data_IF_438330118802
#
_entry.id   IF_438330118802
#
_cell.length_a   1.000
_cell.length_b   1.000
_cell.length_c   1.000
_cell.angle_alpha   90.00
_cell.angle_beta   90.00
_cell.angle_gamma   90.00
#
_symmetry.space_group_name_H-M   'P 1'
#
loop_
_entity.id
_entity.type
_entity.pdbx_description
1 polymer ?
#
# COMPACT_ATOMS: atom_id res chain seq x y z
N UNK A 1 -14.22 -25.29 -7.13
CA UNK A 1 -14.35 -25.84 -8.77
C UNK A 1 -14.31 -24.59 -9.10
N UNK A 2 -13.02 -23.44 -9.55
CA UNK A 2 -13.25 -22.28 -10.39
C UNK A 2 -13.47 -22.42 -11.53
N UNK A 3 -15.30 -21.37 -11.85
CA UNK A 3 -16.00 -21.24 -12.96
C UNK A 3 -15.05 -20.13 -13.89
N UNK A 4 -14.56 -20.13 -14.60
CA UNK A 4 -13.43 -19.39 -15.31
C UNK A 4 -15.10 -18.16 -15.75
N UNK A 5 -15.31 -17.40 -16.07
CA UNK A 5 -16.41 -16.67 -16.68
C UNK A 5 -16.07 -16.39 -18.45
N UNK A 6 -16.99 -17.29 -19.19
CA UNK A 6 -17.00 -17.31 -19.90
C UNK A 6 -18.11 -16.22 -20.64
N UNK A 7 -17.29 -15.53 -21.07
CA UNK A 7 -18.25 -14.02 -22.37
C UNK A 7 -18.72 -15.00 -23.63
N UNK A 8 -20.05 -14.88 -23.75
CA UNK A 8 -21.19 -15.33 -24.81
C UNK A 8 -21.33 -14.35 -25.81
N UNK A 9 -19.80 -13.72 -26.11
CA UNK A 9 -19.39 -12.69 -27.75
C UNK A 9 -17.95 -12.85 -27.74
N UNK A 10 -17.69 -14.06 -29.29
CA UNK A 10 -16.92 -14.15 -29.75
C UNK A 10 -15.82 -15.52 -29.54
N UNK A 11 -16.22 -16.77 -29.16
CA UNK A 11 -16.00 -18.01 -29.84
C UNK A 11 -14.77 -17.98 -30.81
N UNK A 12 -13.73 -17.73 -30.30
CA UNK A 12 -12.62 -17.90 -31.41
C UNK A 12 -11.35 -17.91 -30.45
N UNK A 13 -10.81 -17.56 -29.94
CA UNK A 13 -9.75 -16.85 -29.17
C UNK A 13 -9.57 -17.91 -27.77
N UNK A 14 -8.93 -18.83 -27.50
CA UNK A 14 -8.25 -19.20 -25.81
C UNK A 14 -6.89 -18.02 -25.33
N UNK A 15 -7.67 -16.76 -25.38
CA UNK A 15 -6.52 -16.11 -24.90
C UNK A 15 -7.25 -15.66 -23.33
N UNK A 16 -6.58 -16.29 -22.53
CA UNK A 16 -7.08 -15.89 -21.05
C UNK A 16 -6.99 -14.42 -20.88
N UNK A 17 -7.85 -13.70 -21.28
CA UNK A 17 -7.93 -12.28 -20.96
C UNK A 17 -7.34 -12.09 -19.37
N UNK A 18 -6.36 -11.54 -18.88
CA UNK A 18 -6.30 -11.10 -17.21
C UNK A 18 -7.60 -10.38 -16.92
N UNK A 19 -8.38 -10.52 -15.98
CA UNK A 19 -9.35 -10.04 -15.47
C UNK A 19 -8.90 -8.56 -15.02
N UNK A 20 -7.63 -8.40 -15.26
CA UNK A 20 -6.46 -7.07 -14.36
C UNK A 20 -5.62 -7.01 -15.20
N UNK A 21 -6.19 -5.47 -15.32
CA UNK A 21 -4.70 -4.91 -16.21
C UNK A 21 -3.90 -4.15 -15.23
N UNK A 22 -2.80 -4.47 -15.02
CA UNK A 22 -1.53 -3.70 -13.90
C UNK A 22 -1.21 -4.21 -12.82
N UNK A 23 -0.50 -2.93 -12.32
CA UNK A 23 -0.09 -3.10 -10.95
C UNK A 23 -0.74 -3.43 -9.43
N UNK A 24 -2.39 -3.03 -9.69
CA UNK A 24 -3.29 -3.27 -8.47
C UNK A 24 -3.44 -3.96 -8.31
N UNK A 25 -3.46 -5.36 -8.85
CA UNK A 25 -3.46 -6.86 -8.34
C UNK A 25 -2.87 -7.46 -7.16
N UNK A 26 -1.65 -6.74 -7.14
CA UNK A 26 -0.68 -7.16 -5.18
C UNK A 26 -0.74 -6.41 -4.26
N UNK A 27 -1.70 -5.56 -4.29
CA UNK A 27 -2.13 -4.68 -3.26
C UNK A 27 -4.17 -5.08 -3.05
N UNK A 28 -4.85 -6.17 -3.60
CA UNK A 28 -6.51 -6.58 -3.61
C UNK A 28 -5.79 -7.15 -2.15
N UNK A 29 -5.01 -8.52 -1.70
CA UNK A 29 -5.08 -8.76 -0.45
C UNK A 29 -5.28 -7.97 0.80
N UNK A 30 -4.30 -6.72 0.49
CA UNK A 30 -4.18 -5.81 1.31
C UNK A 30 -5.20 -5.21 1.55
N UNK A 31 -6.28 -4.76 0.93
CA UNK A 31 -7.36 -3.77 0.80
C UNK A 31 -8.90 -4.13 1.70
N UNK A 32 -9.55 -3.00 2.19
CA UNK A 32 -10.79 -3.89 3.02
C UNK A 32 -11.95 -3.73 1.86
N UNK A 33 -12.90 -4.47 2.08
CA UNK A 33 -14.08 -4.16 0.60
C UNK A 33 -14.25 -2.76 0.14
N UNK A 34 -14.28 -1.97 1.34
CA UNK A 34 -15.04 -0.48 1.30
C UNK A 34 -13.41 0.11 0.05
N UNK A 35 -12.23 0.12 0.49
CA UNK A 35 -11.23 0.50 -0.40
C UNK A 35 -10.89 -0.12 -1.81
N UNK A 36 -11.55 -1.74 -1.76
CA UNK A 36 -11.71 -2.36 -3.15
C UNK A 36 -12.83 -1.77 -3.79
N UNK A 37 -13.78 -1.64 -3.52
CA UNK A 37 -15.27 -0.84 -3.92
C UNK A 37 -15.10 0.70 -4.69
N UNK A 38 -13.53 1.46 -3.99
CA UNK A 38 -13.25 2.95 -4.44
C UNK A 38 -12.09 2.54 -5.55
N UNK A 39 -11.80 1.53 -5.70
CA UNK A 39 -10.42 1.49 -7.17
C UNK A 39 -12.14 1.81 -8.46
N UNK A 40 -11.35 2.38 -9.38
CA UNK A 40 -11.98 2.91 -10.48
C UNK A 40 -11.92 1.79 -11.40
N UNK A 41 -13.44 1.47 -12.24
CA UNK A 41 -12.99 0.62 -12.98
C UNK A 41 -12.11 0.45 -14.34
N UNK A 42 -11.67 1.65 -14.58
CA UNK A 42 -10.88 1.63 -15.62
C UNK A 42 -9.56 0.70 -15.32
N UNK A 43 -9.23 0.60 -13.89
CA UNK A 43 -8.09 -0.34 -13.02
C UNK A 43 -8.62 -1.64 -13.01
N UNK A 44 -10.20 -2.13 -12.97
CA UNK A 44 -10.45 -3.61 -13.01
C UNK A 44 -11.59 -3.68 -14.04
N UNK A 45 -11.72 -4.85 -14.84
CA UNK A 45 -12.64 -5.46 -15.32
C UNK A 45 -13.78 -5.77 -14.33
N UNK A 46 -13.54 -6.18 -13.63
CA UNK A 46 -15.03 -6.28 -12.26
C UNK A 46 -14.61 -6.59 -11.33
N UNK A 47 -14.74 -6.15 -9.99
CA UNK A 47 -14.61 -6.12 -8.78
C UNK A 47 -14.49 -7.44 -8.60
N UNK A 48 -15.86 -8.29 -8.57
CA UNK A 48 -15.66 -9.74 -7.58
C UNK A 48 -14.90 -10.57 -8.45
N UNK A 49 -14.96 -10.50 -9.71
CA UNK A 49 -13.84 -11.86 -10.35
C UNK A 49 -12.75 -11.68 -10.04
N UNK A 50 -12.01 -10.37 -9.76
CA UNK A 50 -10.62 -9.62 -9.32
C UNK A 50 -10.41 -10.73 -7.96
N UNK A 51 -11.80 -10.29 -7.04
CA UNK A 51 -11.36 -10.69 -5.49
C UNK A 51 -11.53 -12.37 -5.40
N UNK A 52 -12.37 -12.57 -6.38
CA UNK A 52 -12.32 -14.77 -6.01
C UNK A 52 -10.89 -14.68 -6.75
N UNK A 53 -10.13 -14.71 -7.45
CA UNK A 53 -8.89 -15.05 -8.11
C UNK A 53 -7.88 -14.40 -7.00
N UNK A 54 -8.02 -13.43 -6.39
CA UNK A 54 -6.84 -12.79 -5.68
C UNK A 54 -7.12 -12.89 -4.08
N UNK A 55 -8.31 -13.02 -3.61
CA UNK A 55 -8.24 -13.42 -2.45
C UNK A 55 -9.98 -13.42 -2.20
N UNK A 56 -10.35 -14.93 -2.11
CA UNK A 56 -11.58 -15.72 -1.92
C UNK A 56 -12.67 -15.02 -0.44
N UNK A 57 -11.50 -14.91 0.15
CA UNK A 57 -12.11 -13.88 1.38
C UNK A 57 -12.82 -13.11 0.98
N UNK A 58 -11.99 -11.70 0.24
CA UNK A 58 -12.44 -10.63 -0.12
C UNK A 58 -13.81 -11.18 -0.95
N UNK A 59 -13.70 -11.29 -1.64
CA UNK A 59 -14.91 -11.70 -3.17
C UNK A 59 -16.34 -12.32 -1.89
N UNK A 60 -16.08 -13.27 -0.88
CA UNK A 60 -17.15 -13.69 -0.04
C UNK A 60 -17.96 -12.23 0.55
N UNK A 61 -17.23 -11.45 1.18
CA UNK A 61 -17.44 -10.41 1.75
C UNK A 61 -18.38 -9.09 0.47
N UNK A 62 -17.60 -9.08 0.20
CA UNK A 62 -18.10 -7.80 -1.30
C UNK A 62 -19.51 -8.58 -1.54
N UNK A 63 -19.89 -10.13 -1.36
CA UNK A 63 -21.01 -10.86 -2.19
C UNK A 63 -22.04 -10.46 -1.25
N UNK A 64 -21.60 -10.47 0.23
CA UNK A 64 -22.70 -10.17 1.88
C UNK A 64 -22.94 -9.26 1.62
N UNK A 65 -22.04 -8.17 1.36
CA UNK A 65 -22.24 -6.66 1.61
C UNK A 65 -23.13 -6.53 0.47
N UNK A 66 -22.98 -6.15 -0.66
CA UNK A 66 -23.85 -5.70 -1.87
C UNK A 66 -25.00 -6.89 -1.96
N UNK A 67 -25.30 -7.74 -1.21
CA UNK A 67 -26.59 -8.75 -0.67
C UNK A 67 -27.07 -8.16 0.80
N UNK A 68 -26.51 -6.90 0.89
CA UNK A 68 -27.37 -6.29 2.75
C UNK A 68 -27.50 -7.32 3.60
N UNK A 69 -26.47 -8.66 3.21
CA UNK A 69 -26.44 -9.31 4.36
C UNK A 69 -25.28 -8.98 5.93
N UNK A 70 -24.18 -8.43 5.39
CA UNK A 70 -23.64 -7.74 5.92
C UNK A 70 -23.22 -5.94 6.21
N UNK A 71 -22.50 -5.17 7.06
CA UNK A 71 -22.87 -4.04 6.95
C UNK A 71 -21.19 -3.92 6.68
N UNK A 72 -20.52 -2.97 5.68
CA UNK A 72 -19.30 -2.66 5.61
C UNK A 72 -18.28 -2.63 6.63
N UNK A 73 -18.81 -1.71 7.91
CA UNK A 73 -18.39 -1.56 8.84
C UNK A 73 -17.69 -2.86 9.77
N UNK A 74 -18.22 -3.78 9.48
CA UNK A 74 -18.12 -5.36 10.54
C UNK A 74 -17.19 -5.90 9.91
N UNK A 75 -16.64 -5.78 8.59
CA UNK A 75 -15.65 -6.02 7.57
C UNK A 75 -13.98 -5.35 8.08
N UNK A 76 -14.04 -4.39 8.75
CA UNK A 76 -12.87 -3.45 8.89
C UNK A 76 -12.78 -3.06 10.01
N UNK A 77 -11.04 -3.13 10.63
CA UNK A 77 -11.35 -2.60 12.15
C UNK A 77 -9.95 -1.63 12.00
N UNK A 78 -10.13 -0.10 12.57
CA UNK A 78 -9.15 0.71 13.03
C UNK A 78 -8.44 0.51 13.40
N UNK A 79 -6.90 0.63 13.18
CA UNK A 79 -5.93 1.01 13.98
C UNK A 79 -5.58 1.97 14.47
N UNK A 80 -4.59 2.08 15.97
CA UNK A 80 -5.14 3.52 16.15
C UNK A 80 -3.91 4.49 16.35
N UNK A 81 -3.52 4.63 15.49
CA UNK A 81 -3.06 5.75 13.96
C UNK A 81 -2.84 5.64 12.54
N UNK A 82 -1.87 6.03 12.48
CA UNK A 82 -2.02 6.99 10.68
C UNK A 82 -1.10 6.66 10.02
N UNK A 83 -0.72 6.55 8.57
CA UNK A 83 -0.04 7.09 7.70
C UNK A 83 0.34 8.23 7.66
N UNK A 84 1.68 8.73 7.40
CA UNK A 84 1.60 9.95 6.98
C UNK A 84 2.43 10.29 5.57
N UNK A 85 2.64 10.91 4.63
CA UNK A 85 3.21 11.33 3.50
C UNK A 85 3.56 12.74 3.56
N UNK A 86 4.88 12.78 3.79
CA UNK A 86 6.11 14.48 4.00
C UNK A 86 6.65 14.30 2.60
N UNK A 87 6.14 15.65 2.14
CA UNK A 87 7.04 16.29 0.64
C UNK A 87 8.11 16.69 1.20
N UNK A 88 9.31 17.00 0.84
CA UNK A 88 10.42 17.87 0.12
C UNK A 88 10.64 18.34 -0.91
N UNK A 89 10.59 19.52 -1.03
CA UNK A 89 10.22 21.05 -1.86
C UNK A 89 12.12 21.13 -2.37
N UNK A 90 13.40 20.93 -1.06
CA UNK A 90 14.47 21.43 -1.23
C UNK A 90 14.93 22.17 -0.14
N UNK A 91 13.88 22.08 0.64
CA UNK A 91 14.13 22.55 2.33
C UNK A 91 14.33 21.71 3.29
N UNK A 92 14.21 20.10 2.97
CA UNK A 92 13.76 19.28 3.99
C UNK A 92 12.54 18.94 4.03
N UNK A 93 12.18 17.78 5.09
CA UNK A 93 10.44 17.81 5.25
C UNK A 93 9.89 19.00 6.10
N UNK A 94 9.61 19.58 5.63
CA UNK A 94 8.60 20.78 6.22
C UNK A 94 7.32 20.53 7.10
N UNK A 95 7.17 20.65 8.76
CA UNK A 95 5.73 20.52 8.98
C UNK A 95 4.45 20.79 8.62
N UNK A 96 4.46 21.71 7.47
CA UNK A 96 3.17 21.53 7.01
C UNK A 96 2.82 21.17 5.31
N UNK A 97 3.71 20.33 4.71
CA UNK A 97 3.23 19.59 3.52
C UNK A 97 3.20 18.05 4.07
N UNK A 98 3.10 17.68 5.02
CA UNK A 98 2.55 16.34 5.55
C UNK A 98 0.48 15.98 5.23
N UNK A 99 0.61 14.62 4.65
CA UNK A 99 -0.75 13.84 4.27
C UNK A 99 -0.85 12.44 5.04
N UNK A 100 -2.20 13.08 6.28
CA UNK A 100 -2.45 11.71 7.24
C UNK A 100 -3.72 11.10 6.48
N UNK A 101 -3.49 9.55 6.71
CA UNK A 101 -4.69 8.74 6.80
C UNK A 101 -4.75 8.06 7.49
N UNK A 102 -6.13 7.41 7.90
CA UNK A 102 -6.29 6.81 9.24
C UNK A 102 -6.12 4.98 8.18
N UNK A 103 -5.57 4.79 9.47
CA UNK A 103 -5.45 2.99 8.93
C UNK A 103 -6.74 1.99 9.09
N UNK A 104 -6.86 1.20 8.33
CA UNK A 104 -7.80 -0.15 8.52
C UNK A 104 -7.36 -0.94 7.96
N UNK A 105 -7.49 -2.24 9.17
CA UNK A 105 -6.89 -3.70 8.75
C UNK A 105 -8.16 -4.81 7.99
N UNK A 106 -7.96 -4.87 7.29
CA UNK A 106 -8.86 -6.48 6.96
C UNK A 106 -8.58 -7.09 8.23
N UNK A 107 -9.37 -8.38 7.71
CA UNK A 107 -9.61 -9.97 8.20
C UNK A 107 -8.65 -10.72 8.44
N UNK A 108 -8.02 -10.15 7.38
CA UNK A 108 -6.29 -10.98 6.97
C UNK A 108 -4.87 -10.23 7.95
N UNK A 109 -5.44 -9.18 8.57
CA UNK A 109 -4.66 -7.92 9.83
C UNK A 109 -4.05 -7.18 8.62
N UNK A 110 -4.48 -7.47 7.38
CA UNK A 110 -3.30 -6.23 6.44
C UNK A 110 -4.11 -5.10 6.58
N UNK A 111 -3.18 -4.42 5.81
CA UNK A 111 -3.46 -3.18 5.33
C UNK A 111 -3.47 -2.42 4.19
N UNK A 112 -3.86 -1.69 3.51
CA UNK A 112 -3.32 -1.13 2.05
C UNK A 112 -3.49 0.43 2.62
N UNK A 113 -2.67 1.31 2.12
CA UNK A 113 -2.49 2.73 2.29
C UNK A 113 -2.53 3.32 0.43
N UNK A 114 -3.05 3.91 0.60
CA UNK A 114 -3.45 5.24 -0.27
C UNK A 114 -2.88 6.30 -0.58
N UNK A 115 -2.11 7.12 -0.97
CA UNK A 115 -1.64 8.64 -0.36
C UNK A 115 -1.52 9.18 -2.24
N UNK A 116 -1.95 10.56 -2.19
CA UNK A 116 -1.79 11.51 -3.38
C UNK A 116 -1.58 12.88 -2.79
N UNK A 117 -0.61 13.18 -3.84
CA UNK A 117 -0.15 14.40 -3.35
C UNK A 117 0.00 15.44 -4.70
N UNK A 118 0.05 16.83 -4.93
CA UNK A 118 -0.09 17.62 -5.63
C UNK A 118 0.84 18.82 -5.18
N UNK A 119 1.93 19.19 -5.54
CA UNK A 119 2.82 20.25 -5.66
C UNK A 119 4.48 20.30 -5.72
N UNK A 120 4.29 21.03 -6.75
CA UNK A 120 5.53 21.63 -8.29
C UNK A 120 6.98 21.43 -7.11
N UNK A 121 7.76 21.15 -7.87
CA UNK A 121 8.99 20.64 -7.65
C UNK A 121 8.97 19.78 -6.88
N UNK A 122 8.48 18.49 -6.22
CA UNK A 122 8.82 17.26 -5.35
C UNK A 122 9.85 16.75 -5.27
N UNK A 123 11.20 17.04 -4.53
CA UNK A 123 12.30 16.03 -4.50
C UNK A 123 12.73 15.19 -3.74
N UNK A 124 11.81 14.70 -2.82
CA UNK A 124 11.61 13.93 -2.16
C UNK A 124 10.46 13.31 -0.97
N UNK A 125 10.29 12.04 -1.06
CA UNK A 125 9.25 11.99 0.01
C UNK A 125 9.75 11.21 1.02
N UNK A 126 9.35 11.39 2.20
CA UNK A 126 9.32 10.45 3.61
C UNK A 126 8.09 9.81 3.66
N UNK A 127 7.95 8.89 3.63
CA UNK A 127 6.51 8.03 3.95
C UNK A 127 6.38 7.14 5.28
N UNK A 128 5.65 7.75 6.26
CA UNK A 128 5.51 7.50 7.77
C UNK A 128 4.83 6.37 7.79
N UNK A 129 5.13 4.68 7.68
CA UNK A 129 3.91 3.70 7.71
C UNK A 129 2.74 3.91 8.26
N UNK A 130 3.06 3.87 9.83
CA UNK A 130 2.63 4.02 11.25
C UNK A 130 3.25 5.34 12.33
N UNK A 131 2.51 5.86 12.66
CA UNK A 131 3.13 7.08 13.63
C UNK A 131 3.02 6.44 15.04
N UNK A 132 3.00 5.77 15.42
CA UNK A 132 2.99 4.47 16.67
C UNK A 132 4.27 4.05 16.55
N UNK A 133 4.46 3.04 17.75
CA UNK A 133 5.60 1.77 18.06
C UNK A 133 4.95 0.93 17.22
N UNK A 134 5.22 -0.04 16.46
CA UNK A 134 5.10 -1.32 15.84
C UNK A 134 5.80 -1.75 15.54
N UNK A 135 5.21 -3.32 14.83
CA UNK A 135 5.87 -4.16 13.80
C UNK A 135 5.34 -4.04 13.16
N UNK A 136 6.37 -4.21 11.94
CA UNK A 136 5.71 -3.26 10.51
C UNK A 136 6.41 -4.48 9.41
N UNK A 137 5.34 -5.64 8.78
CA UNK A 137 5.83 -6.45 7.08
C UNK A 137 5.11 -5.50 6.39
N UNK A 138 6.52 -4.80 5.60
CA UNK A 138 6.00 -4.13 4.12
C UNK A 138 5.92 -4.75 2.95
N UNK A 139 5.37 -5.10 2.47
CA UNK A 139 4.90 -6.16 1.18
C UNK A 139 5.69 -5.57 0.12
N UNK A 140 4.94 -4.44 0.13
CA UNK A 140 5.01 -3.43 -1.39
C UNK A 140 5.00 -2.28 -0.91
N UNK A 141 5.59 -1.27 -1.76
CA UNK A 141 5.62 -0.11 -2.04
C UNK A 141 5.14 0.66 -3.06
N UNK A 142 4.53 0.92 -3.93
CA UNK A 142 4.69 1.15 -5.44
C UNK A 142 4.43 3.22 -5.28
N UNK A 143 5.16 3.89 -5.54
CA UNK A 143 4.94 5.11 -6.55
C UNK A 143 4.82 5.57 -7.50
N UNK A 144 3.94 5.87 -7.79
CA UNK A 144 3.24 6.62 -9.69
C UNK A 144 3.52 8.21 -9.24
N UNK A 145 4.16 8.32 -10.26
CA UNK A 145 4.80 9.83 -10.18
C UNK A 145 4.51 10.63 -11.89
N UNK A 146 4.50 12.05 -11.43
CA UNK A 146 4.30 12.64 -12.89
C UNK A 146 5.28 13.95 -12.45
N UNK A 147 5.60 14.29 -13.81
CA UNK A 147 6.88 15.17 -14.39
C UNK A 147 5.97 16.48 -15.08
N UNK A 148 6.57 17.80 -14.52
CA UNK A 148 6.05 18.63 -15.36
C UNK A 148 6.05 18.94 -17.00
N UNK A 149 6.73 18.51 -17.54
CA UNK A 149 6.77 18.18 -19.03
C UNK A 149 7.04 17.11 -19.69
N UNK A 150 5.96 15.69 -19.15
CA UNK A 150 5.96 14.50 -19.20
C UNK A 150 4.48 14.34 -19.37
N UNK A 151 3.48 13.84 -20.31
CA UNK A 151 2.45 13.69 -19.87
C UNK A 151 2.53 12.17 -19.63
N UNK A 152 3.42 11.12 -19.21
CA UNK A 152 3.48 9.84 -19.10
C UNK A 152 3.44 10.08 -17.66
N UNK A 153 2.70 8.62 -17.42
CA UNK A 153 2.97 8.47 -16.02
C UNK A 153 4.17 7.61 -15.85
N UNK A 154 4.98 7.62 -14.69
CA UNK A 154 6.32 6.93 -14.80
C UNK A 154 5.61 5.95 -13.16
N UNK A 155 5.77 4.98 -12.97
CA UNK A 155 5.52 3.80 -11.96
C UNK A 155 6.69 3.38 -11.47
N UNK A 156 7.14 2.99 -10.41
CA UNK A 156 8.40 2.48 -9.50
C UNK A 156 7.78 1.48 -8.45
N UNK A 157 7.87 0.31 -8.50
CA UNK A 157 7.94 -0.56 -7.56
C UNK A 157 8.51 -1.18 -6.82
N UNK A 158 8.84 -1.13 -5.34
CA UNK A 158 9.87 -1.35 -4.04
C UNK A 158 8.91 -2.67 -3.68
N UNK A 159 9.58 -3.91 -3.78
CA UNK A 159 8.82 -4.86 -2.83
C UNK A 159 9.31 -4.71 -2.22
N UNK A 160 8.86 -5.55 -0.79
CA UNK A 160 9.25 -5.55 0.57
C UNK A 160 10.75 -5.77 1.02
N UNK A 161 10.90 -6.63 0.39
CA UNK A 161 12.55 -7.44 0.34
C UNK A 161 13.38 -6.23 -0.43
N UNK A 162 13.11 -5.72 -1.19
CA UNK A 162 14.17 -4.70 -1.94
C UNK A 162 14.05 -3.11 -1.05
N UNK A 163 12.84 -2.95 0.16
CA UNK A 163 13.21 -1.62 0.18
C UNK A 163 14.63 -1.09 1.10
N UNK A 164 15.16 -1.47 1.83
CA UNK A 164 16.15 -1.57 2.56
C UNK A 164 17.16 -1.34 1.53
N UNK A 165 17.11 -1.64 0.29
CA UNK A 165 18.51 -1.23 -0.69
C UNK A 165 18.10 -0.39 -1.46
N UNK A 166 16.62 0.55 -1.60
CA UNK A 166 15.98 1.47 -2.85
C UNK A 166 15.54 2.71 -1.66
N UNK A 167 15.34 2.67 -0.36
CA UNK A 167 15.37 3.63 0.08
C UNK A 167 15.85 4.04 1.45
N UNK A 168 16.07 4.77 2.04
CA UNK A 168 16.39 5.62 3.19
C UNK A 168 15.79 5.18 4.15
N UNK A 169 16.10 4.22 5.56
CA UNK A 169 15.37 4.14 6.64
C UNK A 169 15.56 5.26 7.50
N UNK A 170 14.83 5.47 8.43
CA UNK A 170 15.02 6.34 9.52
C UNK A 170 14.21 6.27 10.82
N UNK A 171 14.36 5.94 11.59
CA UNK A 171 13.59 5.28 12.97
C UNK A 171 13.28 3.73 13.21
N UNK A 172 13.41 2.93 11.84
CA UNK A 172 13.34 1.62 11.30
C UNK A 172 14.25 0.92 11.91
N UNK A 173 14.40 -0.61 12.30
CA UNK A 173 14.99 -1.35 12.66
C UNK A 173 14.87 -2.98 11.77
N UNK A 174 15.68 -3.21 10.91
CA UNK A 174 15.24 -4.45 9.88
C UNK A 174 15.23 -5.75 11.36
N UNK A 175 14.18 -6.48 10.70
CA UNK A 175 14.55 -7.47 11.90
C UNK A 175 13.90 -8.77 10.89
N UNK A 176 13.49 -8.60 9.77
CA UNK A 176 13.25 -9.43 8.55
C UNK A 176 13.81 -9.02 7.58
N UNK A 177 13.48 -9.83 6.43
CA UNK A 177 13.47 -9.72 4.89
C UNK A 177 12.42 -8.71 4.62
N UNK A 178 11.51 -8.55 5.38
CA UNK A 178 10.32 -7.80 4.94
C UNK A 178 9.53 -6.73 6.31
N UNK A 179 10.60 -7.15 7.55
CA UNK A 179 9.61 -6.86 8.72
C UNK A 179 10.81 -6.13 9.20
N UNK A 180 10.11 -4.96 9.74
CA UNK A 180 10.52 -3.62 10.53
C UNK A 180 9.90 -3.64 12.19
N UNK A 181 10.77 -3.24 13.10
CA UNK A 181 10.59 -2.68 14.24
C UNK A 181 10.51 -0.95 14.32
N UNK A 182 9.59 -0.55 14.39
CA UNK A 182 9.67 1.23 14.72
C UNK A 182 8.95 1.66 16.12
N UNK A 183 10.02 2.55 16.46
CA UNK A 183 9.48 2.73 18.01
C UNK A 183 8.57 3.77 17.96
N UNK A 184 8.56 4.74 17.18
CA UNK A 184 8.14 5.40 16.62
C UNK A 184 8.49 6.47 15.31
N UNK A 185 7.95 7.12 14.50
CA UNK A 185 7.79 7.98 13.51
C UNK A 185 8.94 7.03 12.44
N UNK A 186 8.51 5.97 12.58
CA UNK A 186 8.98 4.75 11.30
C UNK A 186 8.96 5.27 9.76
N UNK A 187 10.79 5.91 9.12
CA UNK A 187 10.12 6.67 7.80
C UNK A 187 10.87 5.86 6.50
N UNK A 188 10.50 5.92 5.94
CA UNK A 188 10.80 5.29 4.06
C UNK A 188 10.86 6.42 3.85
N UNK A 189 11.85 6.69 2.68
CA UNK A 189 12.72 8.23 2.51
C UNK A 189 12.90 7.87 1.18
N UNK A 190 12.60 8.21 0.31
CA UNK A 190 12.67 7.97 -1.19
C UNK A 190 13.26 9.57 -1.56
N UNK A 191 14.52 9.58 -1.96
CA UNK A 191 14.55 10.72 -2.66
C UNK A 191 15.52 10.66 -4.55
N UNK A 192 14.14 11.71 -4.96
CA UNK A 192 14.24 11.48 -6.49
C UNK A 192 15.39 12.12 -7.19
N UNK A 193 16.06 12.79 -6.86
CA UNK A 193 17.54 13.41 -6.87
C UNK A 193 18.07 11.98 -7.22
N UNK A 194 18.34 11.26 -5.82
CA UNK A 194 19.16 10.39 -6.23
C UNK A 194 18.54 8.76 -7.09
N UNK A 195 17.14 8.62 -7.41
CA UNK A 195 16.81 8.51 -8.34
C UNK A 195 17.07 8.57 -10.21
N UNK A 196 17.48 9.99 -10.03
CA UNK A 196 17.51 10.40 -11.08
C UNK A 196 16.29 11.18 -12.01
N UNK A 197 15.52 11.12 -11.10
CA UNK A 197 14.37 11.95 -11.42
C UNK A 197 13.85 13.15 -10.93
N UNK A 198 13.21 14.17 -11.89
CA UNK A 198 13.13 15.46 -11.67
C UNK A 198 11.81 16.22 -12.16
N UNK A 199 11.56 16.99 -11.49
CA UNK A 199 10.54 18.06 -12.16
C UNK A 199 9.18 17.20 -11.66
N UNK A 200 9.61 16.23 -10.54
CA UNK A 200 8.07 15.99 -10.01
C UNK A 200 6.65 16.64 -9.17
N UNK A 201 5.39 17.15 -10.34
CA UNK A 201 4.57 17.47 -9.47
C UNK A 201 3.73 16.96 -8.73
N UNK A 202 3.24 15.81 -9.15
CA UNK A 202 2.61 15.02 -8.51
C UNK A 202 2.36 13.38 -8.46
N UNK A 203 2.01 12.77 -7.27
CA UNK A 203 2.99 11.51 -6.81
C UNK A 203 1.61 10.83 -6.19
N UNK A 204 1.32 9.57 -6.43
CA UNK A 204 0.68 8.88 -5.76
C UNK A 204 1.61 7.93 -4.94
N UNK A 205 1.44 7.40 -3.64
CA UNK A 205 2.02 6.67 -2.86
C UNK A 205 0.82 5.21 -2.43
N UNK A 206 0.87 4.40 -2.93
CA UNK A 206 0.41 2.95 -2.71
C UNK A 206 1.24 2.03 -1.39
N UNK A 207 0.95 0.92 -0.47
CA UNK A 207 1.86 0.27 -0.28
C UNK A 207 1.03 -0.90 0.59
N UNK A 208 0.98 -1.89 0.53
CA UNK A 208 0.21 -2.85 0.61
C UNK A 208 1.68 -3.68 1.93
N UNK A 209 0.90 -3.63 3.44
CA UNK A 209 1.59 -4.27 4.47
C UNK A 209 1.07 -4.88 5.46
N UNK A 210 1.52 -5.54 6.66
CA UNK A 210 0.77 -5.77 8.03
C UNK A 210 1.11 -4.97 9.20
N UNK A 211 1.13 -4.61 9.99
CA UNK A 211 0.84 -3.74 11.12
C UNK A 211 0.50 -4.24 12.63
N UNK A 212 1.41 -4.42 13.48
CA UNK A 212 1.17 -5.06 14.80
C UNK A 212 1.87 -3.60 15.99
N UNK A 213 0.86 -3.33 16.35
CA UNK A 213 0.95 -2.13 17.00
C UNK A 213 1.44 -2.39 18.36
N UNK A 214 2.86 -1.91 18.78
CA UNK A 214 3.29 -2.18 20.65
C UNK A 214 2.95 -1.32 21.07
N UNK A 215 2.11 -1.79 22.49
CA UNK A 215 1.65 -1.45 23.62
C UNK A 215 2.67 -0.63 24.70
N UNK A 216 3.75 -0.78 24.43
CA UNK A 216 5.22 -0.33 24.86
C UNK A 216 5.79 0.93 23.97
N UNK A 217 5.74 1.82 25.00
CA UNK A 217 7.08 2.97 24.58
C UNK A 217 8.29 2.85 23.97
N UNK A 218 8.65 2.21 24.38
CA UNK A 218 9.77 1.83 24.40
C UNK A 218 10.36 -0.03 24.06
N UNK A 219 10.03 -0.87 22.65
CA UNK A 219 10.36 -2.11 22.78
C UNK A 219 11.82 -2.30 22.94
N UNK A 220 12.19 -3.59 24.09
CA UNK A 220 13.35 -4.10 23.88
C UNK A 220 13.65 -5.09 22.59
N UNK A 221 14.22 -4.17 21.12
CA UNK A 221 14.17 -4.55 20.46
C UNK A 221 15.22 -5.62 20.03
N UNK A 222 15.94 -6.03 20.96
CA UNK A 222 16.93 -7.22 20.93
C UNK A 222 16.21 -8.18 21.21
N UNK A 223 15.27 -7.93 22.27
CA UNK A 223 14.33 -8.89 22.14
C UNK A 223 13.29 -9.48 21.04
N UNK A 224 13.41 -8.60 20.25
CA UNK A 224 12.17 -9.01 19.27
C UNK A 224 12.89 -9.53 17.81
N UNK A 225 13.89 -8.73 18.00
CA UNK A 225 14.92 -9.60 17.23
C UNK A 225 15.10 -11.66 17.17
N UNK A 226 14.80 -11.88 17.92
CA UNK A 226 14.99 -13.48 18.29
C UNK A 226 13.03 -14.06 17.86
N UNK A 227 12.26 -13.29 17.55
CA UNK A 227 11.11 -13.53 17.20
C UNK A 227 11.08 -13.77 15.62
N UNK A 228 11.99 -12.97 14.94
CA UNK A 228 11.62 -13.11 13.52
C UNK A 228 12.79 -13.79 13.00
N UNK A 229 13.87 -15.21 13.24
CA UNK A 229 14.40 -16.45 13.10
C UNK A 229 13.91 -17.26 12.95
N UNK A 230 12.37 -17.30 12.87
CA UNK A 230 11.75 -18.64 12.86
C UNK A 230 10.59 -18.89 11.46
#
# INVERSE_FOLDING_TARGET
MLQAWQHDENLVQQTAETLVSGDIIKFVSHMTPRQFLAVPMSEIYWPYGLAVVQSPATAGLLQAISQQALKLEATETILPGQANLHLDLGQGFPSGSSLSTPLYRNLEGRTYIKLEATQDGIQAICFEPFDLPAILQIDCIQLTYWCHRSNLTHRFTISGSQISSLAQLSGMQAIGATTYCTRKNGQVILDFNLLGIQAVRHIRLEAGMSIMPLDIADPDLSKLAMFAKC
#
